data_IF_515258396855
#
_entry.id   IF_515258396855
#
_cell.length_a   1.000
_cell.length_b   1.000
_cell.length_c   1.000
_cell.angle_alpha   90.00
_cell.angle_beta   90.00
_cell.angle_gamma   90.00
#
_symmetry.space_group_name_H-M   'P 1'
#
loop_
_entity.id
_entity.type
_entity.pdbx_description
1 polymer ?
#
# COMPACT_ATOMS: atom_id res chain seq x y z
N UNK A 1 10.67 17.24 -7.05
CA UNK A 1 10.67 18.74 -7.61
C UNK A 1 12.09 19.27 -7.52
N UNK A 2 12.60 19.69 -8.29
CA UNK A 2 14.09 20.22 -7.54
C UNK A 2 14.02 21.63 -7.66
N UNK A 3 15.18 22.55 -7.81
CA UNK A 3 15.36 24.07 -7.41
C UNK A 3 14.29 24.68 -8.45
N UNK A 4 12.86 24.33 -8.55
CA UNK A 4 11.96 25.18 -9.40
C UNK A 4 11.55 26.68 -8.82
N UNK A 5 11.45 27.27 -10.14
CA UNK A 5 10.74 28.69 -10.17
C UNK A 5 9.26 28.40 -10.27
N UNK A 6 8.66 28.93 -9.52
CA UNK A 6 6.88 28.08 -9.49
C UNK A 6 6.05 29.94 -9.63
N UNK A 7 5.55 30.04 -10.57
CA UNK A 7 4.69 31.24 -10.55
C UNK A 7 3.16 30.51 -10.71
N UNK A 8 2.57 31.45 -10.04
CA UNK A 8 0.78 31.40 -9.80
C UNK A 8 0.03 32.26 -9.83
N UNK A 9 -1.18 32.26 -10.84
CA UNK A 9 -1.71 32.98 -11.13
C UNK A 9 -2.85 32.67 -10.27
N UNK A 10 -3.53 33.34 -9.08
CA UNK A 10 -4.43 32.77 -8.76
C UNK A 10 -5.87 33.97 -8.24
N UNK A 11 -6.97 32.94 -7.93
CA UNK A 11 -8.46 33.79 -8.10
C UNK A 11 -8.51 33.25 -6.37
N UNK A 12 -8.50 34.47 -5.80
CA UNK A 12 -8.83 34.27 -4.38
C UNK A 12 -10.20 34.41 -4.20
N UNK A 13 -11.10 34.13 -3.16
CA UNK A 13 -12.23 33.81 -2.40
C UNK A 13 -12.95 34.97 -2.59
N UNK A 14 -12.27 36.21 -2.43
CA UNK A 14 -12.73 37.64 -2.28
C UNK A 14 -12.88 38.05 -3.56
N UNK A 15 -12.89 37.52 -4.67
CA UNK A 15 -12.78 37.73 -6.14
C UNK A 15 -11.89 38.52 -6.65
N UNK A 16 -10.51 38.91 -6.10
CA UNK A 16 -9.39 39.15 -6.59
C UNK A 16 -8.50 37.93 -6.94
N UNK A 17 -7.56 38.85 -8.52
CA UNK A 17 -6.81 37.91 -8.98
C UNK A 17 -5.42 38.18 -8.55
N UNK A 18 -4.23 37.64 -8.01
CA UNK A 18 -2.90 37.69 -7.88
C UNK A 18 -2.27 37.04 -8.51
N UNK A 19 -1.10 37.64 -8.62
CA UNK A 19 -0.14 36.67 -9.03
C UNK A 19 0.90 36.40 -8.31
N UNK A 20 1.54 35.70 -7.62
CA UNK A 20 2.62 34.99 -6.50
C UNK A 20 3.84 34.62 -7.55
N UNK A 21 5.02 34.27 -6.24
CA UNK A 21 6.11 33.73 -7.25
C UNK A 21 6.61 32.73 -6.25
N UNK A 22 6.86 31.36 -6.35
CA UNK A 22 7.62 31.00 -5.33
C UNK A 22 9.11 30.48 -5.73
N UNK A 23 9.72 30.06 -4.89
CA UNK A 23 10.92 28.98 -5.35
C UNK A 23 10.68 27.78 -4.23
N UNK A 24 10.94 26.63 -4.90
CA UNK A 24 10.98 25.63 -4.26
C UNK A 24 12.18 25.06 -4.20
N UNK A 25 13.21 25.10 -3.17
CA UNK A 25 14.38 24.98 -2.41
C UNK A 25 14.17 23.34 -1.69
N UNK A 26 13.22 23.06 -1.68
CA UNK A 26 12.85 21.23 -0.87
C UNK A 26 11.86 21.22 -0.80
N UNK A 27 11.16 19.92 -1.50
CA UNK A 27 10.11 19.34 -1.21
C UNK A 27 8.59 19.37 -2.61
N UNK A 28 7.49 19.03 -2.23
CA UNK A 28 6.83 19.04 -3.17
C UNK A 28 5.68 20.29 -3.17
N UNK A 29 5.61 21.42 -1.71
CA UNK A 29 5.03 22.30 -1.75
C UNK A 29 5.80 23.76 -2.10
N UNK A 30 5.32 24.74 -2.50
CA UNK A 30 5.75 26.13 -2.55
C UNK A 30 6.48 26.60 -1.08
N UNK A 31 7.99 26.58 -0.88
CA UNK A 31 8.35 27.09 0.53
C UNK A 31 9.02 28.58 0.51
N UNK A 32 8.84 28.98 -0.25
CA UNK A 32 9.40 30.59 -0.69
C UNK A 32 8.51 31.43 -1.23
N UNK A 33 7.74 32.20 -0.59
CA UNK A 33 7.08 33.17 -1.46
C UNK A 33 8.21 34.34 -1.35
N UNK A 34 8.25 34.81 -2.95
CA UNK A 34 9.28 35.41 -2.87
C UNK A 34 8.76 37.16 -3.35
N UNK A 35 8.81 38.06 -1.93
CA UNK A 35 8.47 39.13 -2.02
C UNK A 35 9.68 40.36 -2.34
N UNK A 36 9.48 41.62 -2.87
CA UNK A 36 10.22 42.48 -3.49
C UNK A 36 11.28 42.52 -2.89
N UNK A 37 11.51 42.28 -1.01
CA UNK A 37 12.27 42.83 -0.22
C UNK A 37 13.07 41.22 0.08
N UNK A 38 12.82 39.94 -0.91
CA UNK A 38 13.27 38.40 -0.47
C UNK A 38 15.14 38.59 -1.24
N UNK A 39 16.01 38.20 -0.25
CA UNK A 39 17.19 37.31 -0.93
C UNK A 39 17.00 36.89 -1.92
N UNK A 40 15.88 36.20 -2.95
CA UNK A 40 15.60 35.44 -3.98
C UNK A 40 15.54 36.28 -5.22
N UNK A 41 16.06 37.57 -5.32
CA UNK A 41 16.49 38.50 -6.44
C UNK A 41 15.41 38.14 -7.74
N UNK A 42 15.89 39.60 -8.48
CA UNK A 42 14.69 40.04 -9.67
C UNK A 42 13.16 41.15 -9.52
N UNK A 43 13.60 42.03 -10.02
CA UNK A 43 11.90 42.77 -9.95
C UNK A 43 11.24 41.96 -10.52
N UNK A 44 10.22 41.47 -9.61
CA UNK A 44 8.73 40.74 -10.20
C UNK A 44 7.56 42.12 -10.52
N UNK A 45 7.27 42.18 -11.62
CA UNK A 45 6.48 43.04 -11.76
C UNK A 45 5.17 42.64 -12.52
N UNK A 46 3.83 42.49 -12.07
CA UNK A 46 2.71 42.42 -12.31
C UNK A 46 2.23 43.40 -13.29
N UNK A 47 2.24 42.95 -14.58
CA UNK A 47 1.96 43.70 -15.67
C UNK A 47 0.24 44.13 -16.37
N UNK A 48 -0.92 42.83 -16.04
CA UNK A 48 -1.55 43.11 -16.02
C UNK A 48 -2.35 42.16 -15.61
N UNK A 49 -3.73 41.65 -14.72
CA UNK A 49 -4.73 40.91 -14.68
C UNK A 49 -5.93 41.13 -14.69
N UNK A 50 -6.63 40.48 -15.43
CA UNK A 50 -7.72 40.64 -15.62
C UNK A 50 -8.40 38.80 -15.94
N UNK A 51 -10.00 39.19 -15.86
CA UNK A 51 -10.66 38.06 -15.89
C UNK A 51 -12.34 38.29 -16.87
N UNK A 52 -11.96 37.40 -18.28
CA UNK A 52 -12.65 37.26 -18.88
C UNK A 52 -13.44 36.07 -19.06
N UNK A 53 -15.16 35.95 -18.90
CA UNK A 53 -15.87 34.90 -19.56
C UNK A 53 -15.38 33.60 -18.72
N UNK A 54 -14.83 33.63 -17.24
CA UNK A 54 -14.13 32.48 -16.60
C UNK A 54 -12.64 31.93 -17.00
N UNK A 55 -12.45 32.68 -17.74
CA UNK A 55 -10.60 33.08 -18.10
C UNK A 55 -9.73 34.11 -16.92
N UNK A 56 -8.91 33.34 -16.66
CA UNK A 56 -7.98 34.27 -16.00
C UNK A 56 -6.71 34.50 -16.60
N UNK A 57 -6.69 35.87 -16.72
CA UNK A 57 -5.18 36.58 -17.57
C UNK A 57 -4.40 37.01 -16.66
N UNK A 58 -3.02 36.66 -16.37
CA UNK A 58 -1.80 37.38 -15.65
C UNK A 58 -0.77 37.16 -16.43
N UNK A 59 -0.38 38.57 -16.50
CA UNK A 59 0.77 39.40 -17.17
C UNK A 59 1.99 39.29 -16.29
N UNK A 60 3.52 39.54 -16.62
CA UNK A 60 4.33 39.82 -15.61
C UNK A 60 5.36 39.84 -16.50
N UNK A 61 6.28 40.91 -15.87
CA UNK A 61 7.38 41.04 -16.28
C UNK A 61 8.52 40.46 -15.05
N UNK A 62 9.94 39.91 -15.64
CA UNK A 62 10.73 39.60 -14.70
C UNK A 62 12.22 40.09 -15.09
N UNK A 63 12.75 40.81 -14.58
CA UNK A 63 14.03 40.89 -15.44
C UNK A 63 14.89 39.88 -14.56
N UNK A 64 16.36 40.27 -15.49
CA UNK A 64 17.22 39.14 -16.24
C UNK A 64 17.94 39.46 -14.59
N UNK A 65 18.48 38.32 -13.99
CA UNK A 65 19.67 37.55 -13.00
C UNK A 65 20.64 36.97 -12.75
N UNK A 66 21.28 37.49 -12.04
CA UNK A 66 22.88 36.74 -12.07
C UNK A 66 23.05 36.09 -10.71
N UNK A 67 23.48 34.91 -10.24
CA UNK A 67 23.67 34.22 -9.07
C UNK A 67 23.40 34.91 -7.47
N UNK A 68 22.20 34.08 -6.71
CA UNK A 68 22.50 34.72 -5.40
C UNK A 68 22.73 33.76 -4.54
N UNK A 69 24.22 33.61 -4.09
CA UNK A 69 24.19 32.75 -2.99
C UNK A 69 23.10 32.90 -2.26
N UNK A 70 22.30 31.13 -1.60
CA UNK A 70 22.19 31.23 -0.82
C UNK A 70 22.68 30.95 0.67
N UNK A 71 23.15 31.89 1.72
CA UNK A 71 23.98 31.82 2.64
C UNK A 71 23.82 30.87 3.69
N UNK A 72 22.71 30.38 3.37
CA UNK A 72 22.68 29.11 4.49
C UNK A 72 22.88 27.63 3.89
N UNK A 73 23.33 27.52 2.54
CA UNK A 73 23.42 26.26 1.77
C UNK A 73 25.09 25.90 1.04
N UNK A 74 25.71 27.31 1.04
CA UNK A 74 26.55 27.26 -0.25
C UNK A 74 26.09 26.90 -1.55
N UNK A 75 24.88 27.02 -2.19
CA UNK A 75 24.98 26.74 -3.39
C UNK A 75 24.09 27.89 -4.04
N UNK A 76 24.76 27.85 -5.34
CA UNK A 76 24.38 28.83 -6.55
C UNK A 76 22.96 28.63 -7.35
N UNK A 77 21.91 29.45 -6.72
CA UNK A 77 20.40 29.07 -7.21
C UNK A 77 20.58 29.64 -8.70
N UNK A 78 21.30 29.09 -9.87
CA UNK A 78 21.36 29.32 -11.39
C UNK A 78 19.87 30.31 -11.63
N UNK A 79 19.40 31.34 -11.27
CA UNK A 79 18.17 31.97 -11.56
C UNK A 79 18.33 32.26 -12.99
N UNK A 80 16.70 32.44 -13.53
CA UNK A 80 16.55 32.39 -15.51
C UNK A 80 17.16 33.37 -15.83
N UNK A 81 18.12 32.57 -16.70
CA UNK A 81 19.13 33.22 -17.81
C UNK A 81 18.42 33.36 -19.40
N UNK A 82 18.83 34.43 -19.90
CA UNK A 82 17.78 34.33 -21.42
C UNK A 82 18.64 33.14 -22.48
N UNK A 83 19.56 32.55 -22.12
CA UNK A 83 20.50 32.11 -23.01
C UNK A 83 20.54 30.24 -22.48
N UNK A 84 19.68 29.97 -21.62
CA UNK A 84 19.29 28.35 -20.94
C UNK A 84 18.11 28.28 -21.87
N UNK A 85 18.06 26.62 -21.70
CA UNK A 85 16.80 25.96 -22.18
C UNK A 85 15.80 25.96 -20.66
N UNK A 86 14.73 25.64 -21.26
CA UNK A 86 14.05 25.43 -19.59
C UNK A 86 13.14 24.47 -20.26
N UNK A 87 12.43 23.51 -19.15
CA UNK A 87 11.31 22.66 -19.17
C UNK A 87 10.26 23.84 -18.58
N UNK A 88 9.02 24.24 -19.29
CA UNK A 88 7.86 24.31 -18.66
C UNK A 88 7.00 22.91 -18.53
N UNK A 89 6.57 23.61 -16.73
CA UNK A 89 5.81 22.55 -16.04
C UNK A 89 4.28 23.33 -16.12
N UNK A 90 3.36 22.99 -16.23
CA UNK A 90 1.89 23.99 -15.83
C UNK A 90 0.76 22.94 -15.19
N UNK A 91 0.34 23.19 -13.95
CA UNK A 91 -0.62 22.79 -13.46
C UNK A 91 -1.56 24.08 -12.95
N UNK A 92 -2.93 23.13 -12.91
CA UNK A 92 -4.17 23.60 -12.71
C UNK A 92 -4.53 22.91 -11.04
N UNK A 93 -5.06 23.90 -10.06
CA UNK A 93 -5.68 23.51 -9.17
C UNK A 93 -6.75 24.90 -8.33
N UNK A 94 -7.60 24.09 -7.87
CA UNK A 94 -8.32 24.93 -6.38
C UNK A 94 -7.20 25.53 -5.50
N UNK A 95 -7.81 26.70 -5.12
CA UNK A 95 -7.04 27.00 -3.06
C UNK A 95 -8.05 26.17 -2.09
N UNK A 96 -7.41 26.15 -1.32
CA UNK A 96 -7.79 25.86 0.14
C UNK A 96 -8.74 27.15 0.46
N UNK A 97 -9.68 27.32 1.69
CA UNK A 97 -10.40 28.38 2.39
C UNK A 97 -9.50 28.93 2.84
N UNK A 98 -7.95 28.91 3.11
CA UNK A 98 -7.34 30.01 3.59
C UNK A 98 -6.77 30.71 2.64
N UNK A 99 -6.77 30.70 1.03
CA UNK A 99 -6.34 31.04 0.19
C UNK A 99 -4.72 30.12 -0.48
N UNK A 100 -4.96 29.66 0.26
CA UNK A 100 -3.08 28.92 0.42
C UNK A 100 -3.35 27.47 -1.23
N UNK A 101 -2.49 27.37 -1.57
CA UNK A 101 -2.17 26.58 -2.79
C UNK A 101 -2.34 24.95 -2.23
N UNK A 102 -2.78 24.21 -2.75
CA UNK A 102 -3.45 22.75 -2.62
C UNK A 102 -2.78 21.76 -3.88
N UNK A 103 -2.83 20.74 -3.43
CA UNK A 103 -2.40 19.87 -4.70
C UNK A 103 -3.16 19.94 -6.09
N UNK A 104 -2.95 20.82 -6.91
CA UNK A 104 -3.19 20.44 -8.44
C UNK A 104 -4.11 19.49 -8.90
N UNK A 105 -5.25 19.60 -9.49
CA UNK A 105 -5.73 18.59 -9.81
C UNK A 105 -5.44 18.25 -11.50
N UNK A 106 -5.00 18.94 -12.58
CA UNK A 106 -4.49 18.84 -13.56
C UNK A 106 -3.52 19.18 -13.29
N UNK A 107 -2.10 18.57 -14.59
CA UNK A 107 -0.90 19.13 -15.02
C UNK A 107 -0.97 18.82 -16.33
N UNK A 108 0.45 19.63 -17.04
CA UNK A 108 0.80 19.76 -18.16
C UNK A 108 2.68 19.52 -17.96
N UNK A 109 3.59 19.10 -18.62
CA UNK A 109 4.59 19.12 -19.29
C UNK A 109 4.87 19.42 -20.29
N UNK A 110 5.51 19.99 -21.03
CA UNK A 110 6.29 20.62 -22.18
C UNK A 110 7.52 19.86 -22.30
N UNK A 111 7.22 18.77 -22.94
CA UNK A 111 8.10 17.52 -23.85
C UNK A 111 9.56 18.22 -23.95
N UNK A 112 9.03 19.85 -24.99
CA UNK A 112 10.29 20.35 -25.72
C UNK A 112 10.94 21.30 -24.83
N UNK A 113 11.55 21.52 -24.97
CA UNK A 113 13.09 22.75 -23.85
C UNK A 113 12.91 23.86 -24.44
N UNK A 114 12.69 25.08 -24.01
CA UNK A 114 12.36 26.57 -24.82
C UNK A 114 13.42 27.42 -24.35
N UNK A 115 13.42 28.42 -24.86
CA UNK A 115 14.32 29.80 -24.66
C UNK A 115 13.59 30.87 -24.50
N UNK A 116 13.67 31.46 -23.38
CA UNK A 116 13.19 32.49 -22.84
C UNK A 116 13.49 33.99 -23.34
N UNK A 117 14.15 33.93 -24.58
CA UNK A 117 14.94 34.86 -25.28
C UNK A 117 13.85 35.34 -26.58
N UNK A 118 12.75 34.47 -26.81
CA UNK A 118 11.86 34.43 -28.00
C UNK A 118 10.18 34.50 -27.10
N UNK A 119 9.29 35.06 -28.13
CA UNK A 119 7.87 34.88 -27.51
C UNK A 119 7.44 33.75 -28.58
N UNK A 120 6.83 32.92 -27.52
CA UNK A 120 6.76 31.26 -27.49
C UNK A 120 4.62 30.87 -26.71
N UNK A 121 4.33 30.46 -27.64
CA UNK A 121 2.76 30.56 -27.53
C UNK A 121 2.90 28.97 -26.80
N UNK A 122 2.19 28.29 -26.20
CA UNK A 122 2.03 27.32 -25.41
C UNK A 122 0.91 27.13 -24.79
N UNK A 123 0.26 26.51 -26.05
CA UNK A 123 -1.05 25.61 -25.96
C UNK A 123 -1.38 24.34 -24.81
N UNK A 124 -1.25 23.72 -23.35
CA UNK A 124 -1.51 22.66 -23.20
C UNK A 124 -3.20 22.20 -23.26
N UNK A 125 -3.35 20.87 -23.98
CA UNK A 125 -4.36 20.42 -24.10
C UNK A 125 -4.59 19.82 -23.06
N UNK A 126 -5.33 20.70 -21.46
CA UNK A 126 -5.34 19.94 -20.48
C UNK A 126 -6.24 18.71 -20.44
N UNK A 127 -5.89 17.72 -20.77
CA UNK A 127 -7.25 16.50 -21.15
C UNK A 127 -7.30 15.99 -19.48
N UNK A 128 -8.68 16.55 -19.03
CA UNK A 128 -9.49 16.65 -18.29
C UNK A 128 -9.44 14.66 -18.17
N UNK A 129 -9.76 13.80 -19.13
CA UNK A 129 -9.70 12.83 -19.50
C UNK A 129 -8.17 12.22 -18.90
N UNK A 130 -7.25 12.52 -19.45
CA UNK A 130 -6.04 11.66 -18.96
C UNK A 130 -6.13 11.65 -17.40
N UNK A 131 -6.69 13.01 -17.01
CA UNK A 131 -6.53 12.94 -15.47
C UNK A 131 -7.09 11.79 -14.79
N UNK A 132 -8.62 11.90 -15.07
CA UNK A 132 -9.79 10.81 -14.57
C UNK A 132 -9.12 9.22 -14.74
N UNK A 133 -8.89 8.80 -16.04
CA UNK A 133 -8.08 7.21 -16.02
C UNK A 133 -6.66 7.41 -15.23
N UNK A 134 -6.27 7.96 -15.19
CA UNK A 134 -4.78 8.10 -13.96
C UNK A 134 -4.92 7.83 -12.34
N UNK A 135 -6.16 8.40 -12.02
CA UNK A 135 -6.60 8.49 -11.14
C UNK A 135 -7.33 7.61 -10.38
N UNK A 136 -7.94 7.06 -11.58
CA UNK A 136 -8.49 5.22 -11.29
C UNK A 136 -7.66 4.33 -11.39
N UNK A 137 -6.50 4.23 -12.13
CA UNK A 137 -5.57 3.60 -11.93
C UNK A 137 -4.97 3.33 -10.38
N UNK A 138 -5.11 3.99 -10.05
CA UNK A 138 -3.83 5.04 -8.25
C UNK A 138 -4.65 4.09 -7.29
N UNK A 139 -6.25 4.42 -7.64
CA UNK A 139 -7.15 4.25 -6.73
C UNK A 139 -7.32 2.49 -6.70
N UNK A 140 -7.38 2.20 -7.86
CA UNK A 140 -7.47 0.88 -8.22
C UNK A 140 -6.77 0.15 -7.62
N UNK A 141 -5.21 0.22 -7.80
CA UNK A 141 -4.12 -0.13 -7.27
C UNK A 141 -3.97 -0.58 -5.52
N UNK A 142 -4.38 0.75 -4.76
CA UNK A 142 -4.73 0.76 -3.50
C UNK A 142 -5.93 0.01 -2.59
N UNK A 143 -6.91 -0.11 -3.47
CA UNK A 143 -8.11 -1.05 -3.16
C UNK A 143 -7.60 -2.34 -2.99
N UNK A 144 -7.00 -2.66 -4.70
CA UNK A 144 -6.75 -3.90 -4.87
C UNK A 144 -5.65 -4.67 -3.11
N UNK A 145 -4.52 -3.55 -3.27
CA UNK A 145 -3.02 -3.96 -2.13
C UNK A 145 -4.03 -4.24 -1.02
N UNK A 146 -5.24 -3.27 -0.45
CA UNK A 146 -5.67 -3.63 0.43
C UNK A 146 -6.56 -4.77 0.99
N UNK A 147 -7.50 -4.98 -0.30
CA UNK A 147 -8.47 -5.71 -0.09
C UNK A 147 -7.69 -7.30 -0.12
N UNK A 148 -6.74 -7.47 -1.17
CA UNK A 148 -5.71 -8.77 -0.86
C UNK A 148 -4.88 -9.26 0.86
N UNK A 149 -4.51 -7.70 1.18
CA UNK A 149 -3.16 -7.88 2.21
C UNK A 149 -4.13 -7.96 3.38
N UNK A 150 -5.06 -7.39 3.55
CA UNK A 150 -6.06 -7.49 4.86
C UNK A 150 -7.48 -8.27 4.88
N UNK A 151 -7.40 -8.93 3.77
CA UNK A 151 -8.58 -10.44 3.91
C UNK A 151 -7.91 -11.49 3.16
N UNK A 152 -7.23 -11.59 2.18
CA UNK A 152 -7.41 -12.73 1.11
C UNK A 152 -5.84 -13.39 1.75
N UNK A 153 -5.26 -12.61 2.07
CA UNK A 153 -3.69 -13.29 2.81
C UNK A 153 -3.88 -13.72 3.87
N UNK A 154 -4.66 -13.00 5.35
CA UNK A 154 -4.86 -13.82 6.11
C UNK A 154 -5.61 -14.80 6.14
N UNK A 155 -6.56 -14.41 5.12
CA UNK A 155 -7.81 -16.14 5.22
C UNK A 155 -7.17 -16.85 5.28
N UNK A 156 -6.25 -17.16 3.34
CA UNK A 156 -5.34 -17.96 2.86
C UNK A 156 -4.28 -18.91 4.03
N UNK A 157 -3.71 -17.99 5.07
CA UNK A 157 -2.84 -18.44 6.13
C UNK A 157 -3.93 -19.25 7.17
N UNK A 158 -4.79 -18.23 7.86
CA UNK A 158 -5.87 -19.50 8.50
C UNK A 158 -6.36 -20.88 7.62
N UNK A 159 -6.36 -20.58 6.35
CA UNK A 159 -7.27 -22.14 5.36
C UNK A 159 -6.11 -22.95 6.02
N UNK A 160 -4.92 -22.61 5.65
CA UNK A 160 -3.58 -23.42 6.24
C UNK A 160 -3.19 -24.24 7.66
N UNK A 161 -3.36 -23.18 8.46
CA UNK A 161 -3.11 -23.82 10.10
C UNK A 161 -4.76 -24.39 10.53
N UNK A 162 -5.41 -24.27 10.33
CA UNK A 162 -6.37 -24.47 11.38
C UNK A 162 -7.11 -25.56 10.41
N UNK A 163 -7.21 -25.44 9.52
CA UNK A 163 -8.37 -26.70 8.22
C UNK A 163 -7.47 -27.61 8.04
N UNK A 164 -6.31 -27.57 7.98
CA UNK A 164 -5.17 -28.58 7.99
C UNK A 164 -5.35 -29.58 8.43
N UNK A 165 -5.40 -29.61 9.75
CA UNK A 165 -5.80 -31.05 10.54
C UNK A 165 -7.43 -31.20 10.65
N UNK A 166 -8.41 -30.68 10.55
CA UNK A 166 -10.17 -30.69 10.34
C UNK A 166 -10.07 -31.04 9.25
N UNK A 167 -10.05 -30.87 7.91
CA UNK A 167 -10.17 -31.50 6.47
C UNK A 167 -8.76 -32.20 5.79
N UNK A 168 -8.23 -33.02 7.06
CA UNK A 168 -7.22 -33.39 6.49
C UNK A 168 -7.63 -34.91 5.25
N UNK A 169 -8.57 -35.42 6.13
CA UNK A 169 -9.17 -36.46 5.85
C UNK A 169 -10.47 -36.28 4.19
N UNK A 170 -11.15 -35.47 4.31
CA UNK A 170 -11.68 -34.55 3.09
C UNK A 170 -10.58 -34.82 2.01
N UNK A 171 -10.44 -35.44 0.80
CA UNK A 171 -10.03 -35.50 0.00
C UNK A 171 -10.72 -34.89 -1.71
N UNK A 172 -10.18 -34.14 -2.34
CA UNK A 172 -10.49 -33.46 -3.82
C UNK A 172 -9.76 -34.31 -4.69
N UNK A 173 -9.63 -35.13 -5.97
CA UNK A 173 -8.73 -35.34 -6.74
C UNK A 173 -7.67 -36.05 -5.84
N UNK A 174 -7.32 -36.70 -4.82
CA UNK A 174 -6.58 -37.41 -4.20
C UNK A 174 -5.36 -36.43 -3.76
N UNK A 175 -6.31 -34.84 -3.17
CA UNK A 175 -5.86 -33.91 -2.92
C UNK A 175 -6.21 -33.69 -1.70
N UNK A 176 -5.82 -33.23 -0.32
CA UNK A 176 -6.08 -32.90 1.09
C UNK A 176 -7.55 -31.34 0.48
N UNK A 177 -8.89 -31.21 1.07
CA UNK A 177 -8.91 -29.43 0.64
C UNK A 177 -8.58 -28.71 1.24
N UNK A 178 -8.58 -28.41 2.17
CA UNK A 178 -7.73 -27.17 2.82
C UNK A 178 -6.44 -27.06 1.89
N UNK A 179 -5.99 -27.67 1.33
CA UNK A 179 -4.55 -27.53 0.22
C UNK A 179 -5.15 -26.57 -0.77
N UNK A 180 -6.18 -27.43 -1.62
CA UNK A 180 -6.74 -26.92 -2.54
C UNK A 180 -7.40 -25.24 -2.88
N UNK A 181 -7.88 -25.10 -1.47
CA UNK A 181 -8.61 -24.28 -0.92
C UNK A 181 -7.30 -23.16 -0.43
N UNK A 182 -6.58 -23.17 0.21
CA UNK A 182 -4.99 -22.18 0.48
C UNK A 182 -4.65 -22.20 -1.10
N UNK A 183 -4.56 -23.28 -1.78
CA UNK A 183 -3.36 -23.06 -3.43
C UNK A 183 -4.68 -21.93 -4.22
N UNK A 184 -5.83 -21.99 -3.92
CA UNK A 184 -6.81 -20.98 -4.76
C UNK A 184 -6.56 -19.65 -4.21
N UNK A 185 -7.27 -19.50 -3.19
CA UNK A 185 -6.89 -17.96 -2.35
C UNK A 185 -5.21 -17.83 -2.23
N UNK A 186 -4.41 -18.25 -2.42
CA UNK A 186 -3.12 -17.49 -1.93
C UNK A 186 -2.32 -17.37 -4.07
N UNK A 187 -2.79 -18.39 -4.67
CA UNK A 187 -3.03 -17.62 -6.37
C UNK A 187 -3.28 -16.66 -6.89
N UNK A 188 -4.59 -16.85 -6.51
CA UNK A 188 -6.51 -15.57 -6.67
C UNK A 188 -5.01 -14.14 -5.95
N UNK A 189 -4.16 -14.13 -5.03
CA UNK A 189 -3.54 -13.19 -4.38
C UNK A 189 -2.14 -12.74 -4.91
N UNK A 190 -1.17 -13.90 -5.24
CA UNK A 190 -0.52 -13.56 -6.47
C UNK A 190 -0.70 -12.80 -7.47
N UNK A 191 -2.17 -13.32 -8.63
CA UNK A 191 -2.08 -12.65 -9.54
C UNK A 191 -2.80 -11.53 -9.48
N UNK A 192 -3.32 -10.88 -8.60
CA UNK A 192 -4.03 -9.26 -8.30
C UNK A 192 -2.83 -8.82 -7.82
N UNK A 193 -2.01 -8.85 -6.64
CA UNK A 193 -0.86 -8.60 -6.40
C UNK A 193 -0.08 -8.14 -8.30
N UNK A 194 0.23 -9.23 -8.80
CA UNK A 194 0.88 -8.69 -10.11
C UNK A 194 0.08 -7.51 -11.05
N UNK A 195 -1.13 -7.95 -11.38
CA UNK A 195 -2.20 -6.54 -11.68
C UNK A 195 -1.75 -5.56 -10.90
N UNK A 196 -2.46 -5.47 -9.75
CA UNK A 196 -1.74 -4.18 -9.27
C UNK A 196 -0.69 -3.41 -9.12
N UNK A 197 0.40 -4.59 -9.37
CA UNK A 197 1.76 -3.64 -9.84
C UNK A 197 2.06 -3.11 -10.61
N UNK A 198 1.46 -3.52 -12.07
CA UNK A 198 1.25 -3.14 -13.13
C UNK A 198 0.39 -2.22 -13.28
N UNK A 199 -0.81 -1.88 -12.40
CA UNK A 199 -1.24 -0.94 -12.77
C UNK A 199 -0.82 0.11 -12.48
N UNK A 200 -0.09 0.15 -11.40
CA UNK A 200 0.60 1.57 -10.53
C UNK A 200 2.04 2.13 -11.04
N UNK A 201 2.70 0.79 -12.21
CA UNK A 201 3.90 0.81 -13.05
C UNK A 201 3.27 2.13 -14.13
N UNK A 202 2.33 1.53 -14.99
CA UNK A 202 1.08 2.46 -15.84
C UNK A 202 1.08 4.24 -15.20
N UNK A 203 0.70 4.14 -13.88
CA UNK A 203 0.32 4.91 -13.91
C UNK A 203 1.35 6.11 -13.40
N UNK A 204 2.65 5.56 -13.24
CA UNK A 204 3.89 6.30 -12.85
C UNK A 204 4.75 6.53 -14.48
N UNK A 205 4.25 5.76 -15.36
CA UNK A 205 4.74 5.93 -16.89
C UNK A 205 5.84 5.38 -16.52
N UNK A 206 5.80 4.19 -15.92
CA UNK A 206 7.68 3.45 -15.47
C UNK A 206 8.52 4.74 -14.77
N UNK A 207 8.22 5.85 -14.67
CA UNK A 207 9.06 6.92 -14.06
C UNK A 207 8.96 6.49 -12.52
N UNK A 208 10.31 6.49 -11.80
CA UNK A 208 10.69 6.44 -10.15
C UNK A 208 10.19 7.41 -9.43
N UNK A 209 9.54 6.99 -8.02
CA UNK A 209 9.49 8.66 -7.34
C UNK A 209 10.83 8.75 -6.85
N UNK A 210 11.06 10.22 -6.90
CA UNK A 210 12.28 11.53 -6.18
C UNK A 210 12.45 10.72 -4.93
N UNK A 211 13.81 10.63 -4.49
CA UNK A 211 14.30 10.25 -3.41
C UNK A 211 14.17 11.23 -2.02
N UNK A 212 13.58 12.42 -3.23
CA UNK A 212 13.28 13.98 -1.98
C UNK A 212 12.15 13.79 -1.23
N UNK A 213 11.44 12.63 -1.77
CA UNK A 213 10.08 12.02 -0.78
C UNK A 213 9.76 10.90 -0.24
N UNK A 214 11.09 11.09 0.39
CA UNK A 214 11.31 10.04 1.90
C UNK A 214 10.07 8.97 1.87
N UNK A 215 8.65 9.47 2.36
CA UNK A 215 7.57 8.56 2.30
C UNK A 215 7.13 7.32 1.34
N UNK A 216 7.30 8.24 0.04
CA UNK A 216 6.82 7.53 -1.25
C UNK A 216 8.13 6.63 -1.94
N UNK A 217 9.31 7.05 -1.54
CA UNK A 217 10.45 6.35 -1.93
C UNK A 217 10.40 5.24 -1.47
N UNK A 218 10.62 5.20 0.11
CA UNK A 218 9.95 4.11 1.38
C UNK A 218 9.27 3.34 0.79
N UNK A 219 7.82 4.02 0.39
CA UNK A 219 6.81 3.23 0.00
C UNK A 219 7.09 2.17 -1.51
N UNK A 220 7.47 2.82 -2.68
CA UNK A 220 7.74 1.91 -3.58
C UNK A 220 8.97 0.95 -3.41
N UNK A 221 10.11 1.41 -2.77
CA UNK A 221 11.16 0.33 -2.45
C UNK A 221 10.31 -0.82 -1.38
N UNK A 222 9.71 -0.84 -0.54
CA UNK A 222 8.90 -2.13 -0.07
C UNK A 222 8.10 -2.57 -0.58
N UNK A 223 6.68 -1.42 -1.12
CA UNK A 223 6.17 -2.65 -2.23
C UNK A 223 7.10 -3.07 -2.94
N UNK A 224 8.24 -2.88 -3.63
CA UNK A 224 8.75 -3.83 -4.39
C UNK A 224 9.51 -4.83 -4.31
N UNK A 225 10.29 -4.87 -3.01
CA UNK A 225 10.48 -6.06 -2.33
C UNK A 225 9.84 -6.53 -1.64
N UNK A 226 8.22 -6.41 -1.69
CA UNK A 226 6.82 -6.91 -1.55
C UNK A 226 6.62 -8.11 -2.65
N UNK A 227 6.81 -7.39 -3.30
CA UNK A 227 6.47 -8.35 -4.89
C UNK A 227 7.06 -9.21 -5.44
N UNK A 228 8.64 -8.62 -4.99
CA UNK A 228 9.92 -9.38 -5.17
C UNK A 228 9.65 -10.71 -4.76
N UNK A 229 9.38 -10.60 -2.93
CA UNK A 229 9.63 -12.08 -1.88
C UNK A 229 7.92 -12.52 -2.17
N UNK A 230 6.53 -12.02 -2.59
CA UNK A 230 5.12 -13.13 -3.27
C UNK A 230 6.23 -13.72 -4.36
N UNK A 231 6.76 -13.17 -5.37
CA UNK A 231 7.46 -13.91 -6.76
C UNK A 231 8.25 -15.04 -6.39
N UNK A 232 9.36 -14.36 -5.62
CA UNK A 232 10.21 -15.77 -4.85
C UNK A 232 9.28 -16.86 -4.21
N UNK A 233 8.22 -16.80 -3.60
CA UNK A 233 7.31 -17.87 -3.11
C UNK A 233 6.43 -18.52 -4.24
N UNK A 234 6.12 -17.79 -5.25
CA UNK A 234 5.98 -18.46 -6.03
C UNK A 234 6.24 -19.34 -7.19
N UNK A 235 7.66 -19.06 -6.95
CA UNK A 235 9.27 -19.89 -7.46
C UNK A 235 9.08 -21.18 -6.89
N UNK A 236 9.37 -20.78 -5.67
CA UNK A 236 9.66 -21.70 -4.53
C UNK A 236 8.28 -23.10 -4.50
N UNK A 237 7.51 -22.36 -4.61
CA UNK A 237 6.17 -23.40 -5.27
C UNK A 237 6.40 -24.27 -6.16
N UNK A 238 6.07 -23.34 -6.99
CA UNK A 238 6.93 -24.46 -8.44
C UNK A 238 8.05 -25.39 -7.97
N UNK A 239 8.84 -25.04 -7.48
CA UNK A 239 10.36 -26.14 -7.27
C UNK A 239 9.65 -27.08 -6.07
N UNK A 240 8.78 -26.76 -5.68
CA UNK A 240 8.28 -27.94 -4.50
C UNK A 240 8.42 -29.34 -4.95
N UNK A 241 9.44 -29.65 -3.83
CA UNK A 241 9.76 -31.37 -3.94
C UNK A 241 8.41 -32.19 -3.35
N UNK A 242 8.37 -33.36 -3.67
CA UNK A 242 7.46 -34.39 -3.57
C UNK A 242 6.74 -34.41 -1.77
N UNK A 243 5.46 -34.61 -1.58
CA UNK A 243 5.58 -34.89 0.07
C UNK A 243 5.95 -36.02 0.93
N UNK A 244 6.51 -37.14 0.24
CA UNK A 244 7.55 -37.60 0.63
C UNK A 244 9.32 -37.40 0.91
N UNK A 245 9.17 -36.66 -0.11
CA UNK A 245 10.69 -36.24 0.01
C UNK A 245 11.19 -35.65 1.07
N UNK A 246 12.79 -36.37 1.39
CA UNK A 246 13.37 -36.29 2.78
C UNK A 246 13.70 -34.77 3.01
N UNK A 247 13.61 -34.09 2.01
CA UNK A 247 14.01 -32.43 1.94
C UNK A 247 12.96 -31.43 1.66
N UNK A 248 11.66 -32.08 1.87
CA UNK A 248 10.42 -31.68 2.49
C UNK A 248 10.40 -30.09 3.50
N UNK A 249 10.60 -30.99 4.88
CA UNK A 249 11.10 -29.68 5.33
C UNK A 249 11.72 -28.81 5.74
N UNK A 250 13.01 -28.42 4.35
CA UNK A 250 13.36 -27.23 3.98
C UNK A 250 12.45 -26.26 3.25
N UNK A 251 11.90 -26.93 2.15
CA UNK A 251 10.87 -26.06 1.82
C UNK A 251 9.74 -25.81 2.62
N UNK A 252 9.03 -26.62 3.39
CA UNK A 252 8.36 -25.70 4.33
C UNK A 252 8.77 -24.96 5.54
N UNK A 253 9.81 -25.20 6.05
CA UNK A 253 10.40 -23.81 7.02
C UNK A 253 10.63 -22.75 5.67
N UNK A 254 11.14 -22.62 5.11
CA UNK A 254 11.70 -21.88 3.50
C UNK A 254 10.33 -20.76 3.52
N UNK A 255 9.34 -21.86 2.76
CA UNK A 255 7.97 -20.68 2.54
C UNK A 255 7.44 -20.34 3.91
N UNK A 256 7.31 -20.90 5.14
CA UNK A 256 6.49 -20.43 6.19
C UNK A 256 7.47 -19.27 6.37
N UNK A 257 8.77 -19.22 6.38
CA UNK A 257 9.55 -17.99 6.87
C UNK A 257 9.31 -16.63 5.77
N UNK A 258 9.55 -17.29 4.56
CA UNK A 258 9.22 -16.03 3.57
C UNK A 258 7.95 -15.27 3.11
N UNK A 259 7.12 -16.49 3.70
CA UNK A 259 5.63 -16.19 3.62
C UNK A 259 5.30 -14.78 4.81
N UNK A 260 5.70 -15.63 6.32
CA UNK A 260 5.01 -14.49 7.60
C UNK A 260 5.90 -13.30 6.96
N UNK A 261 7.33 -13.25 6.27
CA UNK A 261 7.73 -12.06 6.36
C UNK A 261 7.15 -11.02 5.81
N UNK A 262 6.71 -11.51 4.47
CA UNK A 262 5.92 -10.59 3.57
C UNK A 262 4.57 -10.00 4.20
N UNK A 263 4.13 -10.85 4.73
CA UNK A 263 3.08 -10.47 5.77
C UNK A 263 3.39 -9.47 6.45
N UNK A 264 4.45 -9.21 6.93
CA UNK A 264 4.83 -8.23 8.28
C UNK A 264 5.03 -7.03 7.20
N UNK A 265 6.26 -7.20 5.70
CA UNK A 265 6.68 -6.18 5.26
C UNK A 265 5.19 -5.23 4.34
N UNK A 266 4.19 -6.03 3.98
CA UNK A 266 3.33 -5.89 3.08
C UNK A 266 2.43 -5.06 4.35
N UNK A 267 2.35 -5.34 5.40
CA UNK A 267 1.64 -4.43 6.63
C UNK A 267 2.14 -3.47 6.31
N UNK A 268 3.54 -3.32 7.09
CA UNK A 268 4.02 -1.82 7.18
C UNK A 268 4.52 -0.88 5.99
N UNK A 269 4.28 -2.09 4.29
CA UNK A 269 3.76 -0.89 3.29
C UNK A 269 2.56 -0.33 2.77
N UNK A 270 1.62 -0.85 3.21
CA UNK A 270 0.25 0.04 3.74
C UNK A 270 0.16 1.11 4.37
N UNK A 271 1.04 0.44 5.68
CA UNK A 271 1.25 1.81 6.41
C UNK A 271 1.33 2.90 5.53
N UNK A 272 2.76 2.80 5.40
CA UNK A 272 3.21 4.05 5.06
C UNK A 272 2.97 4.27 3.44
N UNK A 273 1.96 4.10 3.09
CA UNK A 273 0.75 4.19 1.91
C UNK A 273 -0.10 5.25 2.69
N UNK A 274 -0.82 5.04 3.89
CA UNK A 274 -1.49 5.74 4.69
C UNK A 274 -1.32 6.88 5.08
N UNK A 275 0.36 7.18 5.72
CA UNK A 275 0.84 8.47 5.68
C UNK A 275 1.47 9.15 4.79
N UNK A 276 1.08 9.04 3.62
CA UNK A 276 1.13 9.96 2.63
C UNK A 276 1.08 11.30 2.50
N UNK A 277 1.20 11.90 2.45
CA UNK A 277 0.75 13.85 2.37
C UNK A 277 -0.55 13.99 1.99
N UNK A 278 -0.57 12.82 0.90
CA UNK A 278 -1.91 12.95 0.19
C UNK A 278 -2.77 12.82 1.36
N UNK A 279 -3.32 11.88 2.23
CA UNK A 279 -4.14 11.75 3.03
C UNK A 279 -3.88 12.53 4.38
N UNK A 280 -3.73 13.33 4.66
CA UNK A 280 -3.14 13.94 5.72
C UNK A 280 -4.46 15.05 5.67
N UNK A 281 -5.21 16.10 4.47
CA UNK A 281 -6.39 16.36 5.14
C UNK A 281 -7.79 15.67 5.36
N UNK A 282 -7.73 14.20 5.07
CA UNK A 282 -8.43 13.50 5.26
C UNK A 282 -9.11 13.31 7.05
N UNK A 283 -10.65 13.81 7.26
CA UNK A 283 -10.77 13.79 8.81
C UNK A 283 -10.80 12.64 9.39
N UNK A 284 -10.82 11.50 8.99
CA UNK A 284 -10.40 9.82 9.17
C UNK A 284 -9.01 9.54 8.87
N UNK A 285 -7.98 9.58 9.95
CA UNK A 285 -6.95 9.21 9.11
C UNK A 285 -7.19 7.81 8.75
N UNK A 286 -6.53 7.71 7.38
CA UNK A 286 -6.45 6.29 7.21
C UNK A 286 -6.26 5.08 7.80
N UNK A 287 -4.69 5.40 8.56
CA UNK A 287 -3.99 4.46 9.14
C UNK A 287 -4.72 3.69 10.74
N UNK A 288 -5.37 4.72 11.34
CA UNK A 288 -6.34 4.29 12.27
C UNK A 288 -7.33 3.82 12.31
N UNK A 289 -7.99 2.90 11.23
CA UNK A 289 -8.72 1.92 10.47
C UNK A 289 -7.89 0.76 10.19
N UNK A 290 -6.69 0.55 9.94
CA UNK A 290 -5.87 -0.28 9.41
C UNK A 290 -5.53 -1.11 10.81
N UNK A 291 -4.78 0.20 11.85
CA UNK A 291 -4.20 -0.44 12.89
C UNK A 291 -5.55 -1.22 13.70
N UNK A 292 -6.77 -0.74 13.98
CA UNK A 292 -7.74 -1.36 14.26
C UNK A 292 -8.16 -2.67 13.96
N UNK A 293 -8.12 -2.61 12.46
CA UNK A 293 -8.22 -3.64 11.69
C UNK A 293 -7.20 -4.89 11.84
N UNK A 294 -6.33 -4.53 12.09
CA UNK A 294 -5.59 -5.56 12.26
C UNK A 294 -5.10 -6.23 13.94
N UNK A 295 -5.80 -4.74 14.64
CA UNK A 295 -5.73 -5.47 16.25
C UNK A 295 -7.09 -6.49 16.28
N UNK A 296 -7.88 -6.04 15.40
CA UNK A 296 -9.02 -6.96 15.48
C UNK A 296 -8.66 -8.56 14.86
N UNK A 297 -8.03 -8.58 13.81
CA UNK A 297 -7.42 -9.95 13.55
C UNK A 297 -6.44 -10.85 14.37
N UNK A 298 -5.10 -10.05 14.92
CA UNK A 298 -4.46 -10.45 16.04
C UNK A 298 -5.22 -11.03 17.08
N UNK A 299 -6.84 -10.14 18.02
CA UNK A 299 -7.11 -10.53 18.79
C UNK A 299 -7.94 -12.17 18.50
N UNK A 300 -8.72 -11.76 17.06
CA UNK A 300 -8.94 -13.38 16.49
C UNK A 300 -8.59 -14.31 16.72
N UNK A 301 -6.91 -14.18 15.91
CA UNK A 301 -6.05 -15.36 15.94
C UNK A 301 -5.93 -15.55 17.55
N UNK A 302 -5.56 -15.01 18.03
CA UNK A 302 -5.36 -15.12 20.01
C UNK A 302 -6.76 -16.10 20.80
N UNK A 303 -7.57 -15.99 19.95
CA UNK A 303 -8.99 -16.36 20.28
C UNK A 303 -9.11 -17.80 20.20
N UNK A 304 -8.69 -17.96 18.68
CA UNK A 304 -8.64 -19.08 18.34
C UNK A 304 -7.76 -20.08 18.48
N UNK A 305 -6.62 -19.52 19.43
CA UNK A 305 -5.60 -20.11 19.40
C UNK A 305 -5.58 -20.56 20.73
N UNK A 306 -6.84 -19.56 21.91
CA UNK A 306 -6.89 -20.08 23.41
C UNK A 306 -7.93 -21.18 23.42
N UNK A 307 -9.03 -21.04 22.12
CA UNK A 307 -10.20 -21.60 22.06
C UNK A 307 -9.06 -23.37 21.61
N UNK A 308 -8.18 -23.69 20.98
CA UNK A 308 -7.39 -25.10 20.61
C UNK A 308 -7.07 -25.02 21.81
N UNK A 309 -6.16 -24.63 22.37
CA UNK A 309 -6.14 -24.91 23.61
C UNK A 309 -7.15 -25.58 24.63
N UNK A 310 -8.14 -24.93 24.93
CA UNK A 310 -9.20 -25.11 25.82
C UNK A 310 -9.53 -26.65 25.51
N UNK A 311 -9.66 -26.87 23.98
CA UNK A 311 -10.55 -27.65 23.21
C UNK A 311 -9.70 -29.41 23.49
N UNK A 312 -8.55 -28.51 23.31
CA UNK A 312 -7.66 -29.89 23.80
C UNK A 312 -7.66 -30.60 24.97
N UNK A 313 -7.23 -29.21 25.74
CA UNK A 313 -7.43 -29.29 27.33
C UNK A 313 -8.33 -30.16 27.73
N UNK A 314 -9.63 -30.04 27.19
CA UNK A 314 -11.34 -30.25 27.44
C UNK A 314 -11.34 -31.72 26.92
N UNK A 315 -10.73 -32.04 25.87
CA UNK A 315 -10.88 -33.16 24.86
C UNK A 315 -10.04 -34.49 25.93
N UNK A 316 -8.74 -34.28 26.44
CA UNK A 316 -8.11 -35.06 27.15
C UNK A 316 -8.49 -34.91 28.34
N UNK A 317 -9.59 -34.13 29.14
CA UNK A 317 -9.93 -34.31 30.97
C UNK A 317 -11.34 -35.70 30.32
N UNK A 318 -11.92 -35.23 29.18
CA UNK A 318 -13.18 -36.30 29.04
C UNK A 318 -12.55 -37.38 29.11
N UNK A 319 -11.48 -38.20 27.95
CA UNK A 319 -10.97 -39.38 28.00
C UNK A 319 -10.36 -39.44 29.17
N UNK A 320 -9.99 -38.91 30.04
CA UNK A 320 -9.17 -39.82 31.33
C UNK A 320 -10.37 -40.02 31.98
N UNK A 321 -10.94 -38.86 32.33
CA UNK A 321 -12.89 -39.44 32.81
C UNK A 321 -13.25 -40.98 32.27
N UNK A 322 -13.07 -40.99 30.91
CA UNK A 322 -14.12 -42.50 30.58
C UNK A 322 -13.42 -43.41 30.46
N UNK A 323 -11.63 -43.36 30.60
CA UNK A 323 -10.89 -44.64 31.00
C UNK A 323 -10.81 -45.16 32.37
N UNK A 324 -11.26 -43.75 33.60
CA UNK A 324 -11.30 -44.44 34.79
C UNK A 324 -12.53 -45.05 34.98
N UNK A 325 -13.60 -44.87 34.20
CA UNK A 325 -14.94 -45.40 34.80
C UNK A 325 -15.46 -46.68 34.00
N UNK A 326 -14.65 -47.17 33.49
CA UNK A 326 -15.06 -49.09 32.64
C UNK A 326 -14.72 -49.88 33.89
N UNK A 327 -14.39 -49.75 34.92
CA UNK A 327 -13.82 -50.54 35.59
C UNK A 327 -14.14 -50.82 36.85
N UNK A 328 -15.38 -50.70 37.20
CA UNK A 328 -16.36 -50.63 38.17
C UNK A 328 -17.78 -50.93 38.52
N UNK A 329 -18.11 -52.43 37.27
CA UNK A 329 -19.12 -53.11 37.30
C UNK A 329 -18.61 -54.41 37.07
N UNK A 330 -17.84 -55.10 37.52
CA UNK A 330 -18.06 -56.98 38.02
C UNK A 330 -17.22 -56.90 39.24
N UNK A 331 -17.82 -57.15 40.55
CA UNK A 331 -17.22 -57.71 41.89
C UNK A 331 -18.40 -57.47 42.93
N UNK A 332 -18.79 -58.38 43.51
CA UNK A 332 -19.90 -58.52 44.90
C UNK A 332 -21.37 -58.86 43.82
N UNK A 333 -21.23 -60.18 43.73
CA UNK A 333 -22.03 -60.92 44.34
C UNK A 333 -21.93 -62.34 44.40
N UNK A 334 -21.24 -63.58 45.29
CA UNK A 334 -21.47 -64.86 46.05
C UNK A 334 -22.24 -65.31 46.73
N UNK A 335 -22.73 -65.85 46.70
CA UNK A 335 -23.76 -66.49 47.67
C UNK A 335 -25.00 -67.07 47.61
N UNK A 336 -25.65 -68.10 46.98
CA UNK A 336 -26.61 -69.17 47.84
C UNK A 336 -26.36 -70.70 46.32
N UNK A 337 -25.87 -71.90 46.44
CA UNK A 337 -26.53 -72.91 45.97
C UNK A 337 -27.81 -73.62 46.37
N UNK A 338 -28.82 -74.31 45.62
CA UNK A 338 -28.14 -75.46 44.88
C UNK A 338 -28.63 -76.00 43.92
N UNK A 339 -27.64 -77.35 43.62
CA UNK A 339 -28.11 -78.38 42.75
C UNK A 339 -29.17 -78.43 41.80
N UNK A 340 -29.18 -78.95 40.45
CA UNK A 340 -29.60 -79.96 40.15
C UNK A 340 -28.62 -80.46 38.26
N UNK A 341 -29.14 -81.44 38.48
CA UNK A 341 -28.29 -82.59 37.48
C UNK A 341 -28.67 -82.58 36.27
N UNK A 342 -28.26 -82.21 35.03
CA UNK A 342 -28.23 -83.22 34.14
C UNK A 342 -27.26 -83.00 32.56
N UNK A 343 -26.60 -83.97 32.55
CA UNK A 343 -26.25 -84.23 31.05
C UNK A 343 -26.89 -83.28 29.76
N UNK A 344 -25.78 -83.00 28.43
CA UNK A 344 -26.04 -83.72 27.43
C UNK A 344 -25.02 -82.97 26.25
N UNK A 345 -24.24 -82.99 25.85
CA UNK A 345 -23.86 -83.37 24.65
C UNK A 345 -23.99 -82.47 23.09
N UNK A 346 -23.04 -82.10 22.35
CA UNK A 346 -23.21 -82.10 21.19
C UNK A 346 -24.05 -80.46 20.79
N UNK A 347 -22.95 -79.74 19.53
CA UNK A 347 -22.20 -79.84 18.46
C UNK A 347 -21.86 -78.41 18.10
#
# INVERSE_FOLDING_TARGET
MGDDHVFACEHLSDDTIQVQRFVNLDGYSPSVLVTTASNYGGIFQVSRVAQNNGVIYCEFTLSNFTNTLDRRKKRSISLLSQNTQYHILTAIGNLDSSNSLIQHFATGVLTQMIQLNQPETITTNNTQESTNNKTILLRAHGIIMLLLWMLFVPTGILLARYFRQSWSKLKLCATPVWYIMHQIVMNFAVVMTLISFVLILIYKRGAWTSQSLSREFAHSIMGLVVVSTVTLESIMTIFRCRPDHPRRFIFNYMHRIVGISTLILSSATILLATLLSRYDSVMVKPWRILVAWWSMEFVIWIGIECLEIFYHKYWLRFNTINLVHPMQTNFLHDGDQPMSINARSSS
#
